data_IF_392647508089
#
_entry.id   IF_392647508089
#
_cell.length_a   1.000
_cell.length_b   1.000
_cell.length_c   1.000
_cell.angle_alpha   90.00
_cell.angle_beta   90.00
_cell.angle_gamma   90.00
#
_symmetry.space_group_name_H-M   'P 1'
#
loop_
_entity.id
_entity.type
_entity.pdbx_description
1 polymer ?
#
# COMPACT_ATOMS: atom_id res chain seq x y z
N UNK A 1 -14.46 25.54 -17.17
CA UNK A 1 -14.22 24.22 -17.46
C UNK A 1 -15.27 23.22 -16.71
N UNK A 2 -16.35 22.31 -16.85
CA UNK A 2 -17.23 22.94 -18.30
C UNK A 2 -18.61 21.61 -17.73
N UNK A 3 -19.64 22.76 -17.77
CA UNK A 3 -20.78 21.74 -17.43
C UNK A 3 -20.88 20.31 -18.16
N UNK A 4 -20.31 19.89 -18.80
CA UNK A 4 -20.48 18.88 -20.03
C UNK A 4 -19.35 17.57 -19.22
N UNK A 5 -18.80 17.95 -17.96
CA UNK A 5 -18.38 17.32 -17.13
C UNK A 5 -19.37 16.59 -15.84
N UNK A 6 -20.25 17.34 -15.45
CA UNK A 6 -21.54 16.57 -15.08
C UNK A 6 -22.43 15.70 -15.53
N UNK A 7 -22.68 16.18 -16.95
CA UNK A 7 -23.63 15.24 -17.49
C UNK A 7 -22.79 13.44 -18.12
N UNK A 8 -21.53 13.78 -18.35
CA UNK A 8 -21.32 12.87 -18.79
C UNK A 8 -20.75 12.14 -17.47
N UNK A 9 -20.69 12.21 -16.39
CA UNK A 9 -20.55 11.35 -15.35
C UNK A 9 -21.60 10.78 -14.68
N UNK A 10 -23.14 11.76 -14.27
CA UNK A 10 -24.30 11.05 -14.17
C UNK A 10 -25.51 10.82 -15.02
N UNK A 11 -25.37 11.08 -16.30
CA UNK A 11 -26.18 10.84 -17.29
C UNK A 11 -26.32 9.31 -18.20
N UNK A 12 -25.37 8.57 -17.65
CA UNK A 12 -24.83 7.20 -18.44
C UNK A 12 -25.23 6.51 -17.67
N UNK A 13 -25.44 6.67 -16.47
CA UNK A 13 -25.55 5.35 -14.98
C UNK A 13 -27.02 5.10 -14.88
N UNK A 14 -28.22 6.46 -15.63
CA UNK A 14 -29.72 6.52 -15.20
C UNK A 14 -30.08 5.64 -15.94
N UNK A 15 -29.58 5.55 -17.63
CA UNK A 15 -29.91 5.03 -19.00
C UNK A 15 -30.11 3.28 -18.64
N UNK A 16 -28.67 3.61 -18.24
CA UNK A 16 -28.28 1.35 -18.11
C UNK A 16 -29.01 0.69 -16.99
N UNK A 17 -29.81 1.53 -16.30
CA UNK A 17 -30.63 0.88 -15.23
C UNK A 17 -31.90 0.95 -15.81
N UNK A 18 -32.45 1.66 -16.48
CA UNK A 18 -33.94 1.81 -17.37
C UNK A 18 -34.26 0.31 -18.08
N UNK A 19 -32.98 -0.11 -18.52
CA UNK A 19 -33.17 -1.19 -20.13
C UNK A 19 -32.68 -2.31 -19.68
N UNK A 20 -31.95 -2.96 -18.44
CA UNK A 20 -31.50 -3.96 -18.14
C UNK A 20 -31.78 -4.35 -17.10
N UNK A 21 -33.31 -5.27 -16.92
CA UNK A 21 -33.53 -5.73 -15.87
C UNK A 21 -33.31 -7.21 -15.85
N UNK A 22 -32.15 -8.29 -15.21
CA UNK A 22 -31.97 -9.72 -14.81
C UNK A 22 -33.54 -10.39 -13.69
N UNK A 23 -34.39 -11.64 -14.37
CA UNK A 23 -34.78 -12.05 -13.49
C UNK A 23 -34.14 -12.57 -12.10
N UNK A 24 -34.73 -12.82 -11.09
CA UNK A 24 -34.11 -13.41 -10.16
C UNK A 24 -34.01 -14.85 -9.96
N UNK A 25 -33.31 -15.97 -10.24
CA UNK A 25 -33.60 -17.17 -9.71
C UNK A 25 -32.38 -17.13 -8.45
N UNK A 26 -32.82 -17.88 -7.55
CA UNK A 26 -32.66 -18.55 -6.46
C UNK A 26 -31.20 -18.96 -6.25
N UNK A 27 -30.39 -18.93 -5.01
CA UNK A 27 -29.63 -19.54 -3.94
C UNK A 27 -29.69 -19.25 -2.22
N UNK A 28 -30.51 -19.71 -1.53
CA UNK A 28 -30.83 -20.26 -0.73
C UNK A 28 -29.47 -21.41 -0.64
N UNK A 29 -28.60 -20.99 0.46
CA UNK A 29 -27.92 -22.08 1.92
C UNK A 29 -27.59 -21.58 3.25
N UNK A 30 -28.82 -21.71 3.99
CA UNK A 30 -28.57 -21.38 5.47
C UNK A 30 -27.46 -22.29 5.82
N UNK A 31 -27.18 -21.99 7.49
CA UNK A 31 -26.32 -22.38 8.36
C UNK A 31 -25.46 -21.76 8.84
N UNK A 32 -25.16 -21.53 9.88
CA UNK A 32 -23.79 -21.35 10.82
C UNK A 32 -23.68 -19.85 11.08
N UNK A 33 -25.17 -19.05 11.84
CA UNK A 33 -25.21 -18.10 12.73
C UNK A 33 -24.84 -18.66 13.74
N UNK A 34 -24.32 -18.65 14.52
CA UNK A 34 -23.85 -18.50 16.46
C UNK A 34 -22.21 -18.45 16.74
N UNK A 35 -22.13 -17.55 17.71
CA UNK A 35 -21.04 -17.67 18.50
C UNK A 35 -19.50 -17.18 17.73
N UNK A 36 -19.77 -15.58 17.71
CA UNK A 36 -19.17 -14.66 17.80
C UNK A 36 -19.24 -13.41 18.51
N UNK A 37 -19.94 -13.10 18.98
CA UNK A 37 -20.45 -12.10 19.53
C UNK A 37 -20.53 -11.68 21.24
N UNK A 38 -19.24 -11.77 21.61
CA UNK A 38 -19.05 -11.31 22.98
C UNK A 38 -17.22 -10.92 22.94
N UNK A 39 -16.14 -10.54 22.50
CA UNK A 39 -15.65 -9.90 23.51
C UNK A 39 -15.14 -8.13 23.09
N UNK A 40 -14.43 -7.51 23.70
CA UNK A 40 -14.50 -6.28 23.68
C UNK A 40 -14.90 -5.15 22.92
N UNK A 41 -15.82 -4.81 23.19
CA UNK A 41 -16.01 -3.09 23.57
C UNK A 41 -15.86 -2.86 25.04
N UNK A 42 -14.51 -1.75 25.14
CA UNK A 42 -14.60 -0.70 25.99
C UNK A 42 -13.18 -0.34 26.13
N UNK A 43 -12.62 0.57 25.50
CA UNK A 43 -12.34 1.79 25.89
C UNK A 43 -12.17 2.84 24.60
N UNK A 44 -11.96 4.40 25.05
CA UNK A 44 -12.60 5.17 23.96
C UNK A 44 -13.70 6.13 23.71
N UNK A 45 -14.83 5.50 24.55
CA UNK A 45 -15.97 6.33 24.69
C UNK A 45 -15.58 7.80 25.13
N UNK A 46 -14.97 8.53 24.45
CA UNK A 46 -14.55 10.22 25.11
C UNK A 46 -16.41 10.72 24.97
N UNK A 47 -16.78 11.26 25.98
CA UNK A 47 -18.22 11.92 25.98
C UNK A 47 -18.08 13.57 25.81
N UNK A 48 -17.88 13.97 24.86
CA UNK A 48 -18.42 15.30 24.28
C UNK A 48 -19.12 15.82 23.05
N UNK A 49 -20.37 16.66 23.35
CA UNK A 49 -21.25 16.63 22.17
C UNK A 49 -20.71 18.12 21.90
N UNK A 50 -20.15 17.95 20.27
CA UNK A 50 -20.26 19.54 19.89
C UNK A 50 -20.76 19.51 18.63
N UNK A 51 -22.27 19.24 18.19
CA UNK A 51 -23.12 20.00 17.32
C UNK A 51 -23.05 21.52 17.40
N UNK A 52 -22.04 22.20 17.46
CA UNK A 52 -22.67 23.87 17.46
C UNK A 52 -21.68 24.51 15.76
N UNK A 53 -23.17 24.36 14.95
CA UNK A 53 -23.43 25.08 14.06
C UNK A 53 -22.98 26.42 13.42
N UNK A 54 -21.71 26.40 12.75
CA UNK A 54 -20.95 27.50 12.02
C UNK A 54 -21.76 28.16 10.98
N UNK A 55 -22.65 28.99 11.65
CA UNK A 55 -23.47 29.89 11.00
C UNK A 55 -22.86 30.52 9.78
N UNK A 56 -22.96 30.11 8.38
CA UNK A 56 -22.21 30.79 7.45
C UNK A 56 -22.70 32.02 6.78
N UNK A 57 -22.57 33.44 7.55
CA UNK A 57 -22.62 34.64 7.17
C UNK A 57 -21.45 35.23 7.18
N UNK A 58 -20.54 34.91 6.07
CA UNK A 58 -19.55 35.75 6.03
C UNK A 58 -19.84 37.10 6.08
N UNK A 59 -18.50 38.04 7.16
CA UNK A 59 -18.34 39.52 7.43
C UNK A 59 -18.20 40.07 6.09
N UNK A 60 -18.02 41.65 5.47
CA UNK A 60 -17.61 41.75 4.53
C UNK A 60 -16.17 41.96 4.49
N UNK A 61 -15.33 42.19 3.66
CA UNK A 61 -13.79 41.74 3.18
C UNK A 61 -13.71 43.71 3.64
N UNK A 62 -12.72 43.70 4.34
CA UNK A 62 -12.11 45.37 4.56
C UNK A 62 -11.42 45.89 3.09
N UNK A 63 -11.46 46.89 2.72
CA UNK A 63 -10.88 47.03 1.64
C UNK A 63 -8.85 46.97 1.57
N UNK A 64 -8.21 46.66 0.79
CA UNK A 64 -7.16 45.84 0.43
C UNK A 64 -5.83 47.17 0.96
N UNK A 65 -5.16 46.96 2.19
CA UNK A 65 -4.29 47.76 2.83
C UNK A 65 -3.08 48.01 1.51
N UNK A 66 -2.28 49.09 1.53
CA UNK A 66 -1.35 48.97 0.87
C UNK A 66 -0.07 48.42 0.29
N UNK A 67 -0.10 48.10 -0.05
CA UNK A 67 1.36 47.19 -0.54
C UNK A 67 2.57 47.60 -0.13
N UNK A 68 2.60 47.32 1.41
CA UNK A 68 4.07 47.21 1.87
C UNK A 68 4.78 46.25 1.23
N UNK A 69 6.54 46.53 0.26
CA UNK A 69 7.14 46.05 -0.38
C UNK A 69 8.07 45.29 0.78
N UNK A 70 7.56 43.90 0.69
CA UNK A 70 8.75 43.32 1.79
C UNK A 70 10.13 43.08 1.18
N UNK A 71 11.09 43.79 1.22
CA UNK A 71 12.09 43.10 1.19
C UNK A 71 12.37 42.08 1.30
N UNK A 72 12.92 41.18 -0.12
CA UNK A 72 13.29 40.13 -0.37
C UNK A 72 14.53 39.90 0.98
N UNK A 73 14.25 39.44 2.01
CA UNK A 73 15.06 38.41 2.99
C UNK A 73 15.92 37.22 1.81
N UNK A 74 17.63 37.11 1.89
CA UNK A 74 18.05 36.60 1.19
C UNK A 74 17.74 35.17 1.66
N UNK A 75 17.15 33.87 1.45
CA UNK A 75 17.25 32.48 2.11
C UNK A 75 18.61 31.99 1.63
N UNK A 76 19.52 32.56 3.42
CA UNK A 76 20.26 32.03 3.46
C UNK A 76 20.28 30.49 2.79
N UNK A 77 21.32 29.78 2.16
CA UNK A 77 21.44 28.33 1.26
C UNK A 77 21.64 27.81 2.36
N UNK A 78 21.45 26.67 3.03
CA UNK A 78 21.73 25.45 3.85
C UNK A 78 22.65 24.68 3.57
N UNK A 79 24.03 25.68 3.29
CA UNK A 79 24.73 24.25 2.65
C UNK A 79 25.10 23.39 3.80
N UNK A 80 24.34 22.08 3.33
CA UNK A 80 25.29 21.27 4.00
C UNK A 80 27.14 21.36 4.35
N UNK A 81 27.86 21.99 5.29
CA UNK A 81 29.14 21.40 5.44
C UNK A 81 29.69 20.53 5.00
N UNK A 82 30.04 20.71 4.15
CA UNK A 82 30.90 19.11 3.13
C UNK A 82 32.43 19.37 4.03
N UNK A 83 32.36 18.53 4.94
CA UNK A 83 33.92 18.34 5.14
C UNK A 83 34.72 18.24 3.85
N UNK A 84 36.26 17.95 4.08
CA UNK A 84 37.00 17.87 3.12
C UNK A 84 37.06 16.29 2.68
N UNK A 85 36.84 15.21 3.96
CA UNK A 85 36.35 13.86 3.61
C UNK A 85 35.43 14.02 2.66
N UNK A 86 34.47 14.75 3.01
CA UNK A 86 33.24 14.41 1.90
C UNK A 86 33.61 14.70 1.19
N UNK A 87 34.38 16.03 0.08
CA UNK A 87 34.02 15.98 -0.85
C UNK A 87 35.40 15.03 -1.54
N UNK A 88 36.29 14.16 -0.85
CA UNK A 88 36.93 13.10 -1.73
C UNK A 88 36.10 11.91 -1.85
N UNK A 89 35.09 11.52 -1.01
CA UNK A 89 34.12 10.45 -1.20
C UNK A 89 33.32 11.15 -2.34
N UNK A 90 32.74 11.73 -2.49
CA UNK A 90 32.05 12.21 -3.69
C UNK A 90 32.78 12.70 -5.05
N UNK A 91 33.90 12.89 -4.83
CA UNK A 91 34.74 12.62 -6.06
C UNK A 91 35.29 11.04 -6.51
N UNK A 92 35.33 10.07 -5.34
CA UNK A 92 35.30 8.97 -5.58
C UNK A 92 34.02 7.96 -5.95
N UNK A 93 32.83 8.99 -6.22
CA UNK A 93 31.67 8.25 -5.96
C UNK A 93 31.58 8.65 -7.74
N UNK A 94 31.72 10.00 -8.14
CA UNK A 94 31.76 10.30 -9.28
C UNK A 94 32.93 9.39 -10.36
N UNK A 95 33.49 9.38 -9.73
CA UNK A 95 34.16 8.36 -10.32
C UNK A 95 34.17 6.83 -10.56
N UNK A 96 33.49 6.50 -10.05
CA UNK A 96 32.80 5.56 -9.81
C UNK A 96 33.81 4.24 -8.94
N UNK A 97 34.86 4.74 -8.70
CA UNK A 97 35.70 3.95 -7.46
C UNK A 97 35.20 3.42 -6.31
N UNK A 98 34.02 4.46 -5.44
CA UNK A 98 33.11 3.79 -4.48
C UNK A 98 31.93 3.99 -5.12
N UNK A 99 31.34 2.47 -4.72
CA UNK A 99 29.88 2.19 -5.08
C UNK A 99 28.93 2.70 -4.30
N UNK A 100 28.04 3.55 -4.68
CA UNK A 100 27.03 4.59 -4.06
C UNK A 100 25.86 3.89 -2.78
N UNK A 101 25.57 2.43 -3.19
CA UNK A 101 25.42 1.73 -2.07
C UNK A 101 25.96 1.15 -1.14
N UNK A 102 27.14 0.95 -1.32
CA UNK A 102 28.29 0.60 0.28
C UNK A 102 28.22 2.31 0.87
N UNK A 103 27.80 2.96 0.81
CA UNK A 103 28.10 4.21 1.60
C UNK A 103 27.36 4.44 3.06
N UNK A 104 26.06 3.86 3.48
CA UNK A 104 25.60 3.84 4.37
C UNK A 104 26.78 2.68 5.68
N UNK A 105 27.11 1.39 4.83
CA UNK A 105 27.62 0.75 6.05
C UNK A 105 29.11 1.33 5.82
N UNK A 106 30.19 2.18 5.17
CA UNK A 106 31.19 2.48 5.29
C UNK A 106 31.26 3.79 5.72
N UNK A 107 30.21 5.08 6.26
CA UNK A 107 30.22 5.92 6.84
C UNK A 107 29.65 5.66 8.13
N UNK A 108 28.64 4.39 8.57
CA UNK A 108 28.30 4.65 9.68
C UNK A 108 27.38 5.64 9.93
N UNK A 109 26.48 6.51 9.17
CA UNK A 109 25.52 7.91 8.98
C UNK A 109 24.85 7.90 7.88
N UNK A 110 23.68 7.42 8.10
CA UNK A 110 22.79 6.68 6.88
C UNK A 110 22.21 8.41 6.12
N UNK A 111 22.24 9.35 7.29
CA UNK A 111 22.00 10.84 6.79
C UNK A 111 22.94 11.55 5.54
N UNK A 112 24.29 11.14 6.13
CA UNK A 112 25.73 11.78 5.64
C UNK A 112 25.92 10.68 4.50
N UNK A 113 25.82 9.91 4.33
CA UNK A 113 25.61 8.90 2.97
C UNK A 113 24.51 9.18 2.18
N UNK A 114 23.19 9.77 2.16
CA UNK A 114 22.32 10.35 1.56
C UNK A 114 22.82 11.80 1.22
N UNK A 115 23.43 12.45 1.83
CA UNK A 115 24.12 13.71 1.37
C UNK A 115 25.00 13.48 0.44
N UNK A 116 26.13 12.78 0.75
CA UNK A 116 26.91 12.76 -0.26
C UNK A 116 26.62 11.89 -1.24
N UNK A 117 25.80 10.85 -1.41
CA UNK A 117 25.30 10.57 -2.76
C UNK A 117 24.43 11.78 -4.01
N UNK A 118 23.33 12.64 -2.86
CA UNK A 118 22.59 13.54 -3.68
C UNK A 118 24.03 14.47 -4.24
N UNK A 119 24.54 14.64 -3.58
CA UNK A 119 26.42 15.73 -4.24
C UNK A 119 26.76 15.32 -5.11
N UNK A 120 26.70 13.72 -5.29
CA UNK A 120 27.62 13.15 -6.10
C UNK A 120 26.60 12.83 -7.70
N UNK A 121 25.45 12.50 -7.35
CA UNK A 121 24.39 12.60 -8.59
C UNK A 121 24.04 13.77 -8.57
N UNK A 122 23.98 15.19 -8.36
CA UNK A 122 23.72 16.45 -9.00
C UNK A 122 25.57 16.74 -10.02
N UNK A 123 26.60 16.37 -9.51
CA UNK A 123 27.75 16.36 -10.35
C UNK A 123 27.56 15.52 -11.51
N UNK A 124 27.19 14.47 -11.35
CA UNK A 124 27.08 13.14 -12.61
C UNK A 124 25.74 13.70 -13.44
N UNK A 125 25.06 14.43 -12.90
CA UNK A 125 23.86 14.68 -14.16
C UNK A 125 23.64 15.87 -14.60
N UNK A 126 24.21 17.10 -13.81
CA UNK A 126 24.60 18.56 -13.71
C UNK A 126 23.12 19.28 -13.62
N UNK A 127 22.21 18.82 -12.91
CA UNK A 127 20.91 18.84 -12.33
C UNK A 127 20.78 18.97 -10.84
N UNK A 128 20.33 20.04 -10.55
CA UNK A 128 19.95 20.48 -9.66
C UNK A 128 18.98 20.04 -8.85
N UNK A 129 19.03 19.45 -7.47
CA UNK A 129 17.96 18.76 -5.98
C UNK A 129 17.21 19.44 -5.76
N UNK A 130 17.50 20.77 -6.08
CA UNK A 130 17.01 21.68 -4.89
C UNK A 130 15.05 21.66 -5.03
N UNK A 131 14.52 21.66 -3.74
CA UNK A 131 13.47 21.70 -3.02
C UNK A 131 13.07 19.52 -2.83
N UNK A 132 13.78 19.03 -2.78
CA UNK A 132 14.11 18.11 -2.73
C UNK A 132 14.75 18.25 -1.35
N UNK A 133 13.93 18.17 0.08
CA UNK A 133 14.42 17.83 1.41
C UNK A 133 15.26 16.38 1.32
N UNK A 134 16.56 16.99 2.80
CA UNK A 134 17.53 15.79 2.82
C UNK A 134 16.97 16.16 5.11
N UNK A 135 17.04 17.32 5.33
CA UNK A 135 16.56 17.38 6.62
C UNK A 135 15.31 16.96 7.34
N UNK A 136 15.73 16.56 8.22
CA UNK A 136 14.07 15.80 9.18
C UNK A 136 13.45 14.89 9.09
N UNK A 137 14.27 13.88 8.21
CA UNK A 137 13.77 12.67 8.10
C UNK A 137 15.02 11.22 8.35
N UNK A 138 14.48 10.68 9.45
CA UNK A 138 15.24 9.46 9.96
C UNK A 138 15.84 8.32 9.01
N UNK A 139 16.87 8.51 8.56
CA UNK A 139 17.46 7.44 7.46
C UNK A 139 17.68 5.92 7.77
N UNK A 140 18.56 6.09 9.15
CA UNK A 140 18.05 5.11 9.51
C UNK A 140 17.00 4.20 9.57
N UNK A 141 15.94 4.56 9.98
CA UNK A 141 14.84 3.34 9.98
C UNK A 141 14.38 2.83 8.81
N UNK A 142 14.89 3.47 7.33
CA UNK A 142 14.70 3.05 5.80
C UNK A 142 15.47 1.52 5.66
N UNK A 143 16.55 1.61 6.27
CA UNK A 143 17.54 0.88 5.63
C UNK A 143 17.44 0.18 5.69
N UNK A 144 17.59 -0.64 4.52
CA UNK A 144 17.60 -2.48 4.73
C UNK A 144 15.79 -2.64 4.51
N UNK A 145 14.70 -1.76 4.61
CA UNK A 145 13.69 -2.00 4.84
C UNK A 145 12.45 -1.56 4.19
N UNK A 146 12.81 -0.37 3.83
CA UNK A 146 11.88 0.62 2.74
C UNK A 146 12.37 1.24 1.54
N UNK A 147 13.74 1.59 1.49
CA UNK A 147 14.04 2.61 0.03
C UNK A 147 15.66 1.97 0.40
N UNK A 148 16.12 2.00 -0.58
CA UNK A 148 17.70 2.15 -0.98
C UNK A 148 18.19 2.97 -1.57
N UNK A 149 19.24 2.98 -1.42
CA UNK A 149 19.90 4.62 -1.78
C UNK A 149 19.19 5.87 -1.87
N UNK A 150 18.89 6.20 -0.73
CA UNK A 150 18.41 7.81 -0.70
C UNK A 150 18.99 8.61 -0.89
N UNK A 151 18.32 9.69 -1.39
CA UNK A 151 19.11 11.39 -1.74
C UNK A 151 18.28 12.38 -1.23
N UNK A 152 17.06 12.05 -0.68
CA UNK A 152 16.06 12.62 0.22
C UNK A 152 14.57 11.99 0.26
N UNK A 153 13.47 13.29 0.58
CA UNK A 153 12.37 12.39 0.70
C UNK A 153 11.23 13.88 0.04
N UNK A 154 10.06 12.53 -0.33
CA UNK A 154 8.87 13.88 -1.40
C UNK A 154 8.21 14.22 -0.20
N UNK A 155 7.91 15.52 0.20
CA UNK A 155 6.88 15.93 1.38
C UNK A 155 5.61 15.70 0.14
N UNK A 156 4.14 14.90 1.11
CA UNK A 156 3.22 15.04 0.42
C UNK A 156 2.09 15.66 1.33
N UNK A 157 1.29 16.85 0.90
CA UNK A 157 0.27 17.19 1.61
C UNK A 157 -0.72 16.21 1.96
N UNK A 158 -1.23 16.26 3.49
CA UNK A 158 -2.03 15.29 4.27
C UNK A 158 -2.90 16.06 4.83
N UNK A 159 -3.80 16.25 4.51
CA UNK A 159 -5.61 16.36 4.97
C UNK A 159 -6.12 15.32 5.62
N UNK A 160 -7.54 15.84 6.14
CA UNK A 160 -8.37 15.35 7.14
C UNK A 160 -9.49 15.20 6.35
N UNK A 161 -10.23 14.31 6.81
CA UNK A 161 -12.34 13.90 5.95
C UNK A 161 -12.32 13.24 7.54
N UNK A 162 -13.57 14.08 7.65
CA UNK A 162 -14.38 13.05 8.75
C UNK A 162 -15.29 14.03 9.68
N UNK A 163 -16.00 13.77 10.02
CA UNK A 163 -16.04 12.28 10.90
C UNK A 163 -16.50 11.23 9.71
N UNK A 164 -16.23 10.06 9.32
CA UNK A 164 -17.36 9.03 9.00
C UNK A 164 -17.26 8.06 9.93
N UNK A 165 -18.99 7.73 10.20
CA UNK A 165 -19.41 6.94 10.71
C UNK A 165 -19.40 5.49 10.27
N UNK A 166 -18.69 4.54 10.28
CA UNK A 166 -18.61 2.99 10.04
C UNK A 166 -19.37 2.26 11.26
N UNK A 167 -20.22 1.40 10.98
CA UNK A 167 -19.91 0.64 11.87
C UNK A 167 -20.64 1.06 13.75
N UNK A 168 -21.38 1.78 13.14
CA UNK A 168 -21.67 3.08 14.95
C UNK A 168 -19.94 3.05 15.36
N UNK A 169 -18.87 3.55 14.69
CA UNK A 169 -17.55 3.91 14.93
C UNK A 169 -17.09 5.41 14.42
N UNK A 170 -16.77 6.39 14.57
CA UNK A 170 -16.54 7.89 13.87
C UNK A 170 -14.77 7.50 13.64
N UNK A 171 -14.37 7.72 12.62
CA UNK A 171 -13.29 7.89 12.05
C UNK A 171 -12.73 8.95 11.38
N UNK A 172 -11.56 9.83 11.55
CA UNK A 172 -10.78 11.05 10.77
C UNK A 172 -10.06 9.97 9.67
N UNK A 173 -9.97 9.95 8.63
CA UNK A 173 -9.05 9.65 7.71
C UNK A 173 -8.68 10.50 7.11
N UNK A 174 -7.09 10.00 7.67
CA UNK A 174 -5.86 11.04 6.50
C UNK A 174 -5.66 10.48 5.49
N UNK A 175 -5.56 11.29 4.52
CA UNK A 175 -5.38 11.49 2.77
C UNK A 175 -4.26 12.48 2.95
N UNK A 176 -3.44 11.11 2.16
CA UNK A 176 -1.96 12.44 1.59
C UNK A 176 -2.71 12.18 -0.24
N UNK A 177 -2.25 13.31 -0.52
CA UNK A 177 -2.79 13.90 -1.94
C UNK A 177 -2.26 15.43 -2.27
N UNK A 178 -1.82 15.59 -3.31
CA UNK A 178 -1.68 16.67 -4.26
C UNK A 178 -2.83 17.07 -5.17
N UNK A 179 -3.74 16.77 -4.92
CA UNK A 179 -5.50 16.37 -6.01
C UNK A 179 -6.23 17.78 -5.30
N UNK A 180 -6.74 19.09 -5.69
CA UNK A 180 -6.83 19.50 -5.15
C UNK A 180 -8.68 19.08 -5.15
N UNK A 181 -9.33 19.90 -4.47
CA UNK A 181 -10.68 19.60 -3.89
C UNK A 181 -11.17 18.03 -3.28
N UNK A 182 -10.24 16.94 -3.48
CA UNK A 182 -10.41 15.43 -3.31
C UNK A 182 -10.57 15.52 -1.88
N UNK A 183 -9.79 16.11 -0.76
CA UNK A 183 -10.20 16.17 0.70
C UNK A 183 -11.45 16.57 1.03
N UNK A 184 -11.99 17.93 0.13
CA UNK A 184 -13.02 18.45 0.46
C UNK A 184 -14.41 17.50 0.32
N UNK A 185 -14.30 17.20 -0.62
CA UNK A 185 -14.99 16.11 -1.72
C UNK A 185 -15.32 15.37 -0.85
N UNK A 186 -14.36 14.31 -0.62
CA UNK A 186 -14.61 13.54 0.26
C UNK A 186 -14.88 13.74 1.80
N UNK A 187 -14.44 14.95 2.18
CA UNK A 187 -15.06 15.39 3.53
C UNK A 187 -16.57 15.70 3.79
N UNK A 188 -16.95 16.09 2.53
CA UNK A 188 -18.40 16.26 2.15
C UNK A 188 -19.63 15.36 2.08
N UNK A 189 -18.66 14.39 1.28
CA UNK A 189 -19.27 12.95 1.61
C UNK A 189 -19.47 12.23 2.85
N UNK A 190 -18.29 12.34 3.79
CA UNK A 190 -18.38 11.77 4.86
C UNK A 190 -19.44 12.54 5.68
N UNK A 191 -19.80 13.81 5.64
CA UNK A 191 -20.59 14.50 6.34
C UNK A 191 -22.28 14.12 5.62
N UNK A 192 -22.60 13.40 4.68
CA UNK A 192 -23.73 13.05 3.78
C UNK A 192 -24.06 12.00 4.52
N UNK A 193 -22.97 10.78 4.42
CA UNK A 193 -23.07 9.64 5.03
C UNK A 193 -23.93 9.63 6.80
N UNK A 194 -22.82 10.49 7.72
CA UNK A 194 -22.46 11.12 8.66
C UNK A 194 -24.38 11.21 9.74
N UNK A 195 -25.12 12.42 8.82
CA UNK A 195 -26.19 13.10 9.04
C UNK A 195 -27.32 11.81 8.26
N UNK A 196 -26.75 10.67 7.72
CA UNK A 196 -27.82 9.85 6.91
C UNK A 196 -28.14 8.32 8.27
N UNK A 197 -27.31 8.45 9.21
CA UNK A 197 -27.21 7.32 10.14
C UNK A 197 -25.68 7.09 10.21
N UNK A 198 -24.92 6.65 9.47
CA UNK A 198 -23.94 6.08 8.89
C UNK A 198 -24.03 4.99 8.22
N UNK A 199 -22.57 4.39 7.84
CA UNK A 199 -22.54 3.27 6.61
C UNK A 199 -22.85 1.90 7.39
N UNK A 200 -22.94 0.92 7.30
CA UNK A 200 -22.39 -0.45 7.42
C UNK A 200 -21.22 -0.81 6.36
N UNK A 201 -20.41 -1.77 6.95
CA UNK A 201 -19.36 -2.63 6.25
C UNK A 201 -18.63 -3.96 6.87
N UNK A 202 -19.34 -4.69 5.93
CA UNK A 202 -18.50 -6.09 6.20
C UNK A 202 -17.50 -6.70 5.26
N UNK A 203 -16.69 -7.29 5.84
CA UNK A 203 -15.45 -7.95 5.25
C UNK A 203 -15.78 -9.50 5.02
N UNK A 204 -16.01 -9.55 3.23
CA UNK A 204 -16.38 -10.92 2.81
C UNK A 204 -15.22 -12.10 2.48
N UNK A 205 -14.06 -11.24 2.15
CA UNK A 205 -13.07 -12.60 2.55
C UNK A 205 -11.47 -11.53 2.76
N UNK A 206 -11.02 -12.73 3.35
CA UNK A 206 -9.81 -12.18 3.41
C UNK A 206 -8.45 -12.86 3.11
N UNK A 207 -7.27 -12.72 2.14
CA UNK A 207 -6.59 -13.64 1.79
C UNK A 207 -5.71 -13.68 0.59
N UNK A 208 -4.24 -12.94 0.69
CA UNK A 208 -3.65 -12.63 0.37
C UNK A 208 -3.04 -13.64 -0.73
N UNK A 209 -2.72 -13.60 -1.38
CA UNK A 209 -2.16 -14.82 -2.96
C UNK A 209 -0.75 -14.15 -3.56
N UNK A 210 -0.55 -15.65 -3.73
CA UNK A 210 0.71 -16.12 -4.41
C UNK A 210 1.20 -16.80 -5.87
N UNK A 211 1.21 -16.47 -7.31
CA UNK A 211 1.14 -17.80 -8.34
C UNK A 211 2.47 -17.48 -9.11
N UNK A 212 3.15 -18.59 -8.63
CA UNK A 212 4.03 -18.94 -9.44
C UNK A 212 3.11 -19.71 -10.49
N UNK A 213 4.46 -19.93 -11.61
CA UNK A 213 4.25 -20.68 -12.80
C UNK A 213 5.58 -21.97 -12.58
N UNK A 214 4.92 -22.99 -12.78
CA UNK A 214 5.97 -24.42 -13.07
C UNK A 214 5.75 -24.51 -14.34
N UNK A 215 7.02 -25.63 -14.84
CA UNK A 215 6.80 -26.06 -16.24
C UNK A 215 7.53 -27.00 -16.63
N UNK A 216 6.96 -28.68 -17.19
CA UNK A 216 6.98 -29.68 -17.10
C UNK A 216 7.23 -30.24 -18.72
N UNK A 217 8.12 -31.62 -18.26
CA UNK A 217 8.05 -31.84 -19.79
C UNK A 217 6.71 -32.27 -21.22
N UNK A 218 5.84 -32.07 -20.66
CA UNK A 218 4.75 -32.37 -21.16
C UNK A 218 3.44 -32.37 -20.27
N UNK A 219 2.52 -32.31 -20.59
CA UNK A 219 1.11 -31.38 -20.13
C UNK A 219 0.56 -32.70 -19.16
N UNK A 220 0.63 -33.68 -19.15
CA UNK A 220 0.71 -34.77 -18.01
C UNK A 220 1.17 -34.39 -17.18
N UNK A 221 2.28 -34.17 -17.08
CA UNK A 221 2.70 -34.28 -15.78
C UNK A 221 2.09 -32.70 -14.60
N UNK A 222 2.13 -31.79 -15.58
CA UNK A 222 1.42 -30.66 -15.27
C UNK A 222 -0.42 -30.74 -14.89
N UNK A 223 -0.64 -32.01 -15.54
CA UNK A 223 -1.98 -32.51 -15.32
C UNK A 223 -2.03 -33.15 -13.67
N UNK A 224 -0.99 -34.19 -13.77
CA UNK A 224 -1.09 -35.25 -12.44
C UNK A 224 -0.59 -34.18 -11.51
N UNK A 225 0.08 -32.97 -11.51
CA UNK A 225 0.50 -31.93 -10.12
C UNK A 225 -0.46 -31.32 -9.92
N UNK A 226 -1.65 -30.93 -10.99
CA UNK A 226 -2.92 -30.18 -10.45
C UNK A 226 -3.39 -30.79 -9.78
N UNK A 227 -3.67 -32.60 -9.81
CA UNK A 227 -4.31 -33.35 -9.43
C UNK A 227 -4.02 -33.77 -7.76
N UNK A 228 -2.86 -33.41 -7.68
CA UNK A 228 -1.98 -33.65 -6.26
C UNK A 228 -1.86 -32.40 -5.63
N UNK A 229 -2.00 -31.57 -5.65
CA UNK A 229 -2.39 -30.09 -5.20
C UNK A 229 -4.25 -29.93 -4.62
N UNK A 230 -4.79 -30.42 -5.89
CA UNK A 230 -6.65 -29.96 -5.31
C UNK A 230 -7.12 -31.27 -4.75
N UNK A 231 -6.22 -31.93 -4.73
CA UNK A 231 -6.59 -33.63 -3.74
C UNK A 231 -7.13 -32.85 -1.85
N UNK A 232 -7.68 -33.08 -1.65
CA UNK A 232 -8.46 -32.68 -0.37
C UNK A 232 -7.53 -33.34 0.93
N UNK A 233 -6.96 -34.70 0.14
CA UNK A 233 -6.14 -35.46 1.07
C UNK A 233 -4.72 -35.03 1.68
N UNK A 234 -4.42 -34.16 0.41
CA UNK A 234 -2.67 -33.98 0.20
C UNK A 234 -2.80 -32.13 0.94
N UNK A 235 -3.88 -31.75 1.12
CA UNK A 235 -4.10 -30.45 1.62
C UNK A 235 -3.43 -30.21 3.20
N UNK A 236 -3.10 -31.12 3.88
CA UNK A 236 -2.99 -30.81 5.17
C UNK A 236 -1.48 -30.47 5.31
N UNK A 237 -1.28 -32.04 4.41
CA UNK A 237 0.91 -31.83 4.16
C UNK A 237 1.12 -30.28 3.66
N UNK A 238 0.81 -30.11 2.74
CA UNK A 238 0.74 -28.85 2.10
C UNK A 238 0.46 -27.83 2.38
N UNK A 239 -0.44 -27.53 3.69
CA UNK A 239 -0.82 -26.71 5.03
C UNK A 239 0.58 -26.48 5.78
N UNK A 240 0.88 -27.67 6.22
CA UNK A 240 2.02 -27.77 7.46
C UNK A 240 2.88 -27.16 6.22
N UNK A 241 3.93 -27.88 5.27
CA UNK A 241 5.11 -27.24 4.85
C UNK A 241 4.97 -25.54 4.77
N UNK A 242 3.65 -25.63 4.14
CA UNK A 242 3.24 -23.75 3.67
C UNK A 242 3.51 -22.83 4.82
N UNK A 243 3.34 -23.68 6.19
CA UNK A 243 2.58 -22.36 7.07
C UNK A 243 3.73 -23.19 8.17
N UNK A 244 5.17 -23.85 7.80
CA UNK A 244 6.40 -23.79 8.57
C UNK A 244 7.00 -22.36 8.82
N UNK A 245 7.07 -21.56 7.72
CA UNK A 245 7.30 -20.12 7.38
C UNK A 245 7.08 -19.13 8.15
N UNK A 246 5.91 -19.02 9.03
CA UNK A 246 5.62 -18.15 9.63
C UNK A 246 4.19 -18.72 10.80
N UNK A 247 4.26 -17.65 11.79
CA UNK A 247 3.46 -18.26 12.67
C UNK A 247 1.97 -17.82 12.65
N UNK A 248 1.70 -16.15 11.69
CA UNK A 248 0.51 -16.17 11.28
C UNK A 248 0.20 -16.57 10.06
N UNK A 249 1.07 -16.87 9.50
CA UNK A 249 0.67 -17.42 7.54
C UNK A 249 0.02 -18.72 7.76
N UNK A 250 -1.49 -18.93 7.85
CA UNK A 250 -1.97 -20.41 6.83
C UNK A 250 -2.81 -20.32 5.50
N UNK A 251 -2.17 -21.06 5.38
CA UNK A 251 -2.65 -21.73 3.60
C UNK A 251 -4.16 -21.96 4.34
N UNK A 252 -4.97 -20.94 2.94
CA UNK A 252 -6.05 -21.48 3.09
C UNK A 252 -6.30 -22.41 1.61
N UNK A 253 -5.98 -22.07 0.52
CA UNK A 253 -6.38 -23.27 -0.57
C UNK A 253 -5.10 -23.21 -1.81
N UNK A 254 -5.27 -24.16 -2.44
CA UNK A 254 -4.19 -23.69 -3.69
C UNK A 254 -5.40 -24.44 -5.01
N UNK A 255 -5.50 -22.80 -6.08
CA UNK A 255 -5.87 -23.21 -7.62
C UNK A 255 -5.06 -23.21 -8.66
N UNK A 256 -5.22 -24.01 -9.28
CA UNK A 256 -4.40 -24.64 -10.29
C UNK A 256 -5.08 -23.79 -11.63
N UNK A 257 -4.36 -23.31 -12.78
CA UNK A 257 -4.29 -23.34 -13.83
C UNK A 257 -3.47 -23.67 -14.73
N UNK A 258 -4.05 -24.64 -15.93
CA UNK A 258 -3.00 -25.23 -17.30
C UNK A 258 -2.90 -24.61 -18.04
N UNK A 259 -2.06 -24.05 -19.12
CA UNK A 259 -1.69 -23.79 -19.92
C UNK A 259 -0.58 -25.08 -20.85
N UNK A 260 -0.94 -25.74 -21.62
CA UNK A 260 -0.25 -26.77 -22.28
C UNK A 260 0.80 -27.39 -20.94
N UNK A 261 1.92 -27.26 -21.32
CA UNK A 261 3.20 -27.99 -19.67
C UNK A 261 3.41 -26.82 -19.19
N UNK A 262 2.97 -26.19 -18.69
CA UNK A 262 2.72 -24.66 -17.48
C UNK A 262 1.68 -25.16 -16.59
N UNK A 263 2.18 -24.70 -15.52
CA UNK A 263 0.91 -24.89 -14.36
C UNK A 263 0.93 -23.48 -13.82
N UNK A 264 0.19 -23.10 -13.39
CA UNK A 264 -0.03 -21.92 -12.63
C UNK A 264 -0.54 -22.28 -11.30
N UNK A 265 0.39 -21.88 -10.29
CA UNK A 265 -0.55 -22.54 -8.66
C UNK A 265 -0.74 -20.95 -8.34
N UNK A 266 -2.11 -21.01 -8.01
CA UNK A 266 -2.50 -19.72 -7.07
C UNK A 266 -3.05 -20.14 -5.95
N UNK A 267 -1.59 -19.17 -4.81
CA UNK A 267 -2.02 -20.32 -3.62
C UNK A 267 -2.85 -19.03 -2.41
N UNK A 268 -3.76 -19.17 -1.94
CA UNK A 268 -4.31 -18.14 -0.92
C UNK A 268 -3.46 -18.66 0.40
N UNK A 269 -3.86 -17.59 1.17
CA UNK A 269 -3.09 -17.61 2.62
C UNK A 269 -4.03 -16.25 3.63
N UNK A 270 -4.39 -16.73 4.96
CA UNK A 270 -4.21 -15.20 5.88
C UNK A 270 -2.64 -14.73 5.99
N UNK A 271 -2.59 -13.49 6.71
CA UNK A 271 -0.99 -13.08 6.69
C UNK A 271 -1.57 -12.29 7.97
N UNK A 272 -2.37 -12.37 8.69
CA UNK A 272 -2.62 -11.72 10.36
C UNK A 272 -2.78 -10.23 9.45
N UNK A 273 -2.37 -9.40 10.49
CA UNK A 273 -2.52 -7.87 10.18
C UNK A 273 -1.73 -7.40 8.54
N UNK A 274 -0.49 -8.24 8.32
CA UNK A 274 0.40 -7.82 7.13
C UNK A 274 -0.55 -7.93 6.02
N UNK A 275 -0.17 -6.82 5.02
CA UNK A 275 -0.31 -7.31 3.86
C UNK A 275 0.06 -8.59 3.34
N UNK A 276 1.45 -9.11 3.66
CA UNK A 276 2.01 -10.35 4.11
C UNK A 276 2.67 -10.55 2.40
N UNK A 277 2.94 -10.23 1.71
CA UNK A 277 3.52 -10.44 0.65
C UNK A 277 4.90 -11.32 0.27
N UNK A 278 5.89 -10.81 1.52
CA UNK A 278 7.32 -11.41 1.58
C UNK A 278 6.94 -12.94 2.38
N UNK A 279 5.35 -13.05 3.44
CA UNK A 279 5.69 -13.73 4.03
C UNK A 279 4.99 -15.21 3.10
N UNK A 280 3.65 -15.05 1.78
CA UNK A 280 3.42 -15.97 1.28
C UNK A 280 4.27 -16.57 0.50
N UNK A 281 5.49 -15.38 -0.09
CA UNK A 281 6.43 -15.84 -0.80
C UNK A 281 7.37 -16.79 -0.50
N UNK A 282 7.61 -16.91 0.88
CA UNK A 282 8.43 -17.72 1.70
C UNK A 282 7.75 -19.02 1.64
N UNK A 283 6.26 -18.80 2.17
CA UNK A 283 5.71 -20.13 2.06
C UNK A 283 5.33 -20.48 1.16
N UNK A 284 5.54 -20.11 0.11
CA UNK A 284 4.88 -21.29 -1.41
C UNK A 284 6.40 -21.43 -2.26
N UNK A 285 7.79 -20.82 -1.35
CA UNK A 285 8.98 -21.34 -1.80
C UNK A 285 9.03 -22.58 -1.52
N UNK A 286 8.81 -22.96 0.14
CA UNK A 286 8.63 -23.87 1.18
C UNK A 286 7.70 -25.15 0.55
N UNK A 287 6.45 -24.88 -0.41
CA UNK A 287 6.10 -25.84 -0.91
C UNK A 287 6.81 -26.09 -2.50
N UNK A 288 7.16 -25.47 -2.72
CA UNK A 288 7.84 -25.64 -4.39
C UNK A 288 9.22 -26.38 -3.83
N UNK A 289 9.84 -26.04 -3.32
CA UNK A 289 11.20 -26.97 -2.53
C UNK A 289 10.66 -28.40 -1.99
N UNK A 290 9.65 -28.46 -1.66
CA UNK A 290 9.24 -30.12 -0.80
C UNK A 290 8.57 -30.26 -2.20
N UNK A 291 8.14 -29.82 -3.02
CA UNK A 291 7.35 -31.09 -4.26
C UNK A 291 8.45 -30.94 -4.90
N UNK A 292 9.54 -30.52 -5.49
CA UNK A 292 10.76 -30.65 -5.94
C UNK A 292 11.47 -31.77 -5.27
N UNK A 293 11.86 -31.80 -3.96
CA UNK A 293 12.24 -32.78 -3.18
C UNK A 293 12.13 -34.22 -2.70
N UNK A 294 11.12 -33.93 -2.88
CA UNK A 294 10.28 -35.42 -2.35
C UNK A 294 8.87 -35.99 -3.10
N UNK A 295 8.94 -35.17 -4.37
CA UNK A 295 8.03 -35.68 -5.14
C UNK A 295 8.85 -36.16 -6.56
N UNK A 296 10.11 -36.87 -6.30
CA UNK A 296 10.56 -37.24 -7.76
C UNK A 296 9.85 -37.52 -8.88
N UNK A 297 8.41 -38.15 -8.59
CA UNK A 297 7.77 -38.32 -9.70
C UNK A 297 7.13 -37.24 -10.04
N UNK A 298 7.02 -35.87 -10.08
CA UNK A 298 6.99 -35.00 -11.02
C UNK A 298 7.79 -34.30 -11.69
N UNK A 299 8.97 -34.46 -11.08
CA UNK A 299 10.27 -33.55 -12.06
C UNK A 299 11.16 -34.54 -12.44
N UNK A 300 10.99 -34.67 -13.91
CA UNK A 300 12.15 -35.40 -14.96
C UNK A 300 12.16 -33.29 -15.44
N UNK A 301 13.22 -32.67 -15.18
CA UNK A 301 13.09 -31.39 -15.91
C UNK A 301 13.75 -31.17 -17.01
#
# INVERSE_FOLDING_TARGET
>A
ASFIYLLGFFGIDFFQSLILRPQPEVWNSEDDDEVADVLLRKEDARKVPCGQALDCSLPPLPPPAPIVTVQKVVDEKPVTVLTEEDEEIIKSVVAGTTPSYSLESKLGDCKRAAAIRREALQRLTGKSLEGLPLDGFDYESILGQCCEMPVGYVQIPVGIAGPLLINGREYSVPMATTEGCLVASTNRGCKAIHLSGGATSTLLRDGMTRAPVVRFGTAKRAADLKLYLEDPDNFDTLAVVFNRSSRFGRLQGIKCAIAGKNLYLRFTCTTGDAMGMNMVSKGVQNVLDFLQTDITEFMDL
#
